data_IF_504418254878
#
_entry.id   IF_504418254878
#
_cell.length_a   1.000
_cell.length_b   1.000
_cell.length_c   1.000
_cell.angle_alpha   90.00
_cell.angle_beta   90.00
_cell.angle_gamma   90.00
#
_symmetry.space_group_name_H-M   'P 1'
#
loop_
_entity.id
_entity.type
_entity.pdbx_description
1 polymer ?
#
# COMPACT_ATOMS: atom_id res chain seq x y z
N UNK A 1 -56.69 -25.03 27.47
CA UNK A 1 -56.07 -24.45 25.75
C UNK A 1 -55.87 -25.59 25.26
N UNK A 2 -56.67 -25.89 24.08
CA UNK A 2 -56.48 -27.04 23.57
C UNK A 2 -54.83 -28.01 23.32
N UNK A 3 -55.24 -29.00 22.29
CA UNK A 3 -54.22 -29.98 21.91
C UNK A 3 -53.27 -28.52 20.99
N UNK A 4 -54.18 -28.32 19.42
CA UNK A 4 -54.07 -27.67 18.98
C UNK A 4 -53.24 -26.16 19.13
N UNK A 5 -53.58 -25.37 19.82
CA UNK A 5 -52.73 -24.01 20.57
C UNK A 5 -51.44 -24.67 20.72
N UNK A 6 -51.41 -25.37 21.65
CA UNK A 6 -50.22 -26.10 22.25
C UNK A 6 -49.29 -26.63 21.23
N UNK A 7 -49.56 -27.60 20.02
CA UNK A 7 -48.78 -27.61 19.00
C UNK A 7 -47.96 -26.39 18.23
N UNK A 8 -48.87 -25.15 17.80
CA UNK A 8 -49.07 -24.24 17.19
C UNK A 8 -47.91 -23.53 18.02
N UNK A 9 -47.77 -23.22 19.41
CA UNK A 9 -46.93 -22.31 20.05
C UNK A 9 -45.31 -22.86 19.93
N UNK A 10 -45.42 -24.63 19.84
CA UNK A 10 -44.43 -25.32 19.71
C UNK A 10 -43.88 -25.28 18.77
N UNK A 11 -44.62 -25.41 17.34
CA UNK A 11 -43.99 -24.91 15.43
C UNK A 11 -43.12 -23.12 15.82
N UNK A 12 -44.26 -22.61 16.67
CA UNK A 12 -43.46 -20.79 16.63
C UNK A 12 -42.45 -20.88 17.34
N UNK A 13 -42.32 -21.65 18.16
CA UNK A 13 -41.11 -21.44 19.56
C UNK A 13 -39.94 -22.08 18.21
N UNK A 14 -40.16 -23.23 17.86
CA UNK A 14 -38.81 -24.06 17.07
C UNK A 14 -38.31 -23.02 15.88
N UNK A 15 -39.19 -22.53 15.14
CA UNK A 15 -39.61 -21.73 14.12
C UNK A 15 -38.35 -20.28 14.17
N UNK A 16 -38.26 -19.78 15.55
CA UNK A 16 -37.34 -18.59 16.33
C UNK A 16 -36.45 -19.36 16.19
N UNK A 17 -36.32 -20.49 17.30
CA UNK A 17 -34.88 -21.07 17.43
C UNK A 17 -34.05 -21.22 16.00
N UNK A 18 -34.73 -21.95 14.81
CA UNK A 18 -34.12 -21.57 13.52
C UNK A 18 -33.76 -20.90 12.80
N UNK A 19 -34.67 -19.59 13.04
CA UNK A 19 -33.88 -18.22 12.81
C UNK A 19 -33.54 -17.75 13.27
N UNK A 20 -33.46 -17.78 14.12
CA UNK A 20 -32.12 -17.25 15.39
C UNK A 20 -30.66 -18.28 15.18
N UNK A 21 -30.37 -19.59 14.77
CA UNK A 21 -29.60 -20.29 14.50
C UNK A 21 -28.91 -19.75 13.15
N UNK A 22 -29.79 -19.89 11.97
CA UNK A 22 -29.69 -19.26 10.62
C UNK A 22 -28.79 -17.61 10.84
N UNK A 23 -29.53 -16.85 11.29
CA UNK A 23 -29.33 -15.54 11.58
C UNK A 23 -27.55 -15.33 11.95
N UNK A 24 -27.03 -16.27 13.26
CA UNK A 24 -26.04 -16.43 13.97
C UNK A 24 -24.79 -16.80 13.33
N UNK A 25 -25.46 -18.41 11.86
CA UNK A 25 -23.87 -18.40 11.38
C UNK A 25 -24.15 -17.58 9.90
N UNK A 26 -25.79 -16.87 9.86
CA UNK A 26 -24.99 -15.84 8.61
C UNK A 26 -24.14 -14.83 9.11
N UNK A 27 -24.18 -14.18 10.33
CA UNK A 27 -22.99 -13.00 10.44
C UNK A 27 -21.69 -13.97 10.76
N UNK A 28 -21.71 -15.03 11.21
CA UNK A 28 -20.35 -15.91 11.51
C UNK A 28 -19.31 -15.92 10.31
N UNK A 29 -20.30 -16.27 9.15
CA UNK A 29 -20.04 -16.63 8.03
C UNK A 29 -19.38 -15.19 7.15
N UNK A 30 -20.04 -14.22 7.22
CA UNK A 30 -19.96 -13.06 6.79
C UNK A 30 -18.77 -12.18 7.31
N UNK A 31 -18.42 -12.34 8.95
CA UNK A 31 -17.14 -12.15 9.44
C UNK A 31 -16.19 -13.14 9.10
N UNK A 32 -16.15 -14.12 8.66
CA UNK A 32 -14.82 -14.81 8.53
C UNK A 32 -14.66 -13.96 7.09
N UNK A 33 -15.80 -13.91 6.36
CA UNK A 33 -15.42 -13.44 4.71
C UNK A 33 -14.93 -11.80 4.77
N UNK A 34 -15.43 -11.27 6.06
CA UNK A 34 -14.42 -9.87 6.04
C UNK A 34 -13.09 -10.03 6.49
N UNK A 35 -13.10 -10.71 7.65
CA UNK A 35 -11.43 -11.17 7.81
C UNK A 35 -10.80 -11.69 6.63
N UNK A 36 -11.16 -12.14 6.40
CA UNK A 36 -10.13 -12.66 5.07
C UNK A 36 -10.34 -11.78 4.08
N UNK A 37 -11.24 -11.19 3.57
CA UNK A 37 -11.05 -10.00 2.61
C UNK A 37 -9.82 -8.85 3.00
N UNK A 38 -10.20 -8.67 4.23
CA UNK A 38 -8.95 -7.37 4.67
C UNK A 38 -7.78 -8.28 4.59
N UNK A 39 -7.36 -9.24 5.03
CA UNK A 39 -6.25 -10.13 5.23
C UNK A 39 -5.30 -10.17 3.64
N UNK A 40 -6.48 -10.38 2.11
CA UNK A 40 -6.22 -10.63 0.98
C UNK A 40 -5.85 -9.07 0.48
N UNK A 41 -6.18 -7.62 1.13
CA UNK A 41 -6.77 -6.56 0.43
C UNK A 41 -5.04 -6.07 0.94
N UNK A 42 -4.99 -6.56 2.14
CA UNK A 42 -3.23 -6.31 3.13
C UNK A 42 -2.57 -6.87 2.44
N UNK A 43 -2.22 -7.88 1.87
CA UNK A 43 -1.37 -8.91 1.62
C UNK A 43 -1.37 -7.97 0.27
N UNK A 44 -2.33 -7.85 -0.59
CA UNK A 44 -1.79 -7.04 -2.36
C UNK A 44 -1.46 -5.81 -1.96
N UNK A 45 -1.82 -4.78 -0.85
CA UNK A 45 -1.16 -3.62 -0.85
C UNK A 45 0.19 -3.81 -0.65
N UNK A 46 0.86 -5.18 0.01
CA UNK A 46 2.39 -5.13 0.50
C UNK A 46 3.42 -5.86 -0.10
N UNK A 47 2.02 -6.56 -1.47
CA UNK A 47 2.94 -7.14 -2.45
C UNK A 47 3.20 -6.65 -3.39
N UNK A 48 2.22 -5.57 -3.67
CA UNK A 48 2.19 -3.93 -4.44
C UNK A 48 3.81 -3.06 -4.43
N UNK A 49 3.78 -3.00 -3.50
CA UNK A 49 5.09 -1.90 -2.21
C UNK A 49 6.37 -2.82 -2.47
N UNK A 50 6.36 -4.32 -2.24
CA UNK A 50 7.91 -4.61 -2.59
C UNK A 50 7.96 -4.97 -3.94
N UNK A 51 6.96 -5.39 -4.92
CA UNK A 51 7.41 -4.94 -6.51
C UNK A 51 7.56 -4.15 -6.45
N UNK A 52 7.30 -2.60 -6.32
CA UNK A 52 7.90 -1.12 -6.37
C UNK A 52 9.23 -1.52 -6.66
N UNK A 53 9.41 -1.79 -5.26
CA UNK A 53 10.92 -2.00 -5.26
C UNK A 53 11.95 -2.51 -6.38
N UNK A 54 11.33 -3.82 -6.74
CA UNK A 54 11.85 -4.61 -7.61
C UNK A 54 11.77 -3.95 -9.01
N UNK A 55 11.05 -2.88 -9.80
CA UNK A 55 10.73 -2.44 -10.76
C UNK A 55 12.10 -2.44 -11.16
N UNK A 56 12.74 -1.84 -11.18
CA UNK A 56 14.38 -1.22 -11.74
C UNK A 56 14.89 -2.72 -12.26
N UNK A 57 14.67 -4.15 -11.87
CA UNK A 57 14.69 -5.25 -12.11
C UNK A 57 14.24 -5.98 -13.49
N UNK A 58 13.38 -5.21 -13.93
CA UNK A 58 12.15 -5.85 -15.04
C UNK A 58 12.52 -4.58 -16.17
N UNK A 59 13.57 -5.20 -17.27
CA UNK A 59 13.66 -5.00 -18.87
C UNK A 59 12.32 -4.23 -19.48
N UNK A 60 11.40 -4.77 -19.13
CA UNK A 60 10.13 -4.31 -20.01
C UNK A 60 9.50 -3.25 -19.16
N UNK A 61 9.63 -3.15 -18.21
CA UNK A 61 8.99 -1.88 -17.01
C UNK A 61 9.56 -0.53 -16.76
N UNK A 62 11.09 -1.35 -17.11
CA UNK A 62 11.82 0.18 -16.51
C UNK A 62 13.41 0.37 -17.79
N UNK A 63 12.57 1.57 -18.52
CA UNK A 63 12.81 2.07 -20.04
C UNK A 63 14.41 2.79 -19.34
N UNK A 64 15.23 2.94 -18.64
CA UNK A 64 16.43 3.29 -18.37
C UNK A 64 17.36 2.51 -17.97
N UNK A 65 19.01 3.01 -18.22
CA UNK A 65 19.78 1.86 -18.21
C UNK A 65 19.88 2.02 -16.21
N UNK A 66 20.11 0.88 -15.92
CA UNK A 66 19.97 0.34 -14.56
C UNK A 66 21.22 0.70 -14.03
N UNK A 67 22.35 0.74 -15.04
CA UNK A 67 23.62 1.01 -14.33
C UNK A 67 24.12 2.76 -14.10
N UNK A 68 23.18 3.50 -14.13
CA UNK A 68 22.99 4.93 -14.18
C UNK A 68 21.61 5.24 -12.89
N UNK A 69 21.32 4.36 -12.63
CA UNK A 69 19.45 4.24 -11.65
C UNK A 69 20.30 4.07 -10.17
N UNK A 70 20.22 4.70 -9.15
CA UNK A 70 20.42 4.94 -7.50
C UNK A 70 19.42 5.00 -7.03
N UNK A 71 19.19 4.25 -5.94
CA UNK A 71 17.81 3.96 -5.13
C UNK A 71 18.24 4.58 -4.38
N UNK A 72 16.61 5.38 -3.72
CA UNK A 72 16.97 6.21 -2.27
C UNK A 72 15.68 5.96 -1.51
N UNK A 73 14.24 5.24 -2.01
CA UNK A 73 13.58 5.04 -0.92
C UNK A 73 11.98 6.27 -0.83
N UNK A 74 11.37 6.45 -0.01
CA UNK A 74 10.79 7.78 0.02
C UNK A 74 11.59 8.87 0.23
N UNK A 75 10.75 9.98 -0.19
CA UNK A 75 9.17 9.93 -1.05
C UNK A 75 9.87 9.82 -2.52
N UNK A 76 10.81 9.38 -3.04
CA UNK A 76 11.12 9.43 -4.38
C UNK A 76 12.50 8.17 -4.31
N UNK A 77 11.49 7.02 -5.17
CA UNK A 77 12.41 5.79 -5.03
C UNK A 77 13.60 5.65 -5.75
N UNK A 78 13.97 6.39 -6.55
CA UNK A 78 15.57 6.58 -7.07
C UNK A 78 15.48 7.75 -8.19
N UNK A 79 17.27 7.86 -8.34
CA UNK A 79 17.50 9.24 -9.38
C UNK A 79 18.01 8.06 -10.70
N UNK A 80 17.75 8.81 -11.65
CA UNK A 80 18.66 8.27 -12.87
C UNK A 80 19.32 9.32 -13.60
N UNK A 81 20.78 8.97 -13.56
CA UNK A 81 21.71 9.99 -14.12
C UNK A 81 22.22 10.03 -15.61
N UNK A 82 20.61 10.42 -16.55
CA UNK A 82 21.41 10.53 -17.54
C UNK A 82 22.51 11.14 -18.40
N UNK A 83 22.78 11.15 -19.36
CA UNK A 83 23.90 11.69 -19.87
C UNK A 83 23.51 13.30 -20.63
N UNK A 84 22.16 13.43 -20.49
CA UNK A 84 21.42 14.90 -21.04
C UNK A 84 20.65 15.36 -19.25
N UNK A 85 20.00 14.34 -18.57
CA UNK A 85 19.43 14.85 -17.47
C UNK A 85 19.13 13.93 -16.62
N UNK A 86 18.95 14.61 -15.06
CA UNK A 86 18.71 13.65 -13.82
C UNK A 86 17.13 13.74 -13.68
N UNK A 87 16.71 12.14 -13.82
CA UNK A 87 15.15 11.77 -13.86
C UNK A 87 14.98 11.43 -12.27
N UNK A 88 13.75 11.97 -11.49
CA UNK A 88 13.43 11.59 -9.95
C UNK A 88 12.52 10.89 -10.86
N UNK A 89 12.12 9.32 -9.83
CA UNK A 89 11.68 8.78 -10.36
C UNK A 89 11.23 7.91 -9.01
N UNK A 90 9.90 7.81 -9.18
CA UNK A 90 9.00 6.97 -8.31
C UNK A 90 8.18 6.00 -8.92
N UNK A 91 7.90 4.63 -8.29
CA UNK A 91 7.27 4.00 -8.79
C UNK A 91 5.91 3.84 -8.24
N UNK A 92 5.00 3.35 -9.07
CA UNK A 92 3.46 3.18 -8.15
C UNK A 92 2.91 1.67 -8.96
N UNK A 93 2.07 0.94 -7.65
CA UNK A 93 1.88 -0.37 -8.24
C UNK A 93 0.15 -0.06 -8.04
N UNK A 94 -0.79 -0.61 -8.88
CA UNK A 94 -1.87 -0.28 -9.37
C UNK A 94 -2.24 1.11 -9.00
N UNK A 95 -3.52 1.29 -8.37
CA UNK A 95 -3.78 3.20 -8.17
C UNK A 95 -3.52 3.86 -7.48
N UNK A 96 -2.27 3.06 -6.78
CA UNK A 96 -1.55 4.15 -6.02
C UNK A 96 -1.74 5.68 -6.63
N UNK A 97 -2.05 6.70 -5.68
CA UNK A 97 -2.18 8.05 -6.17
C UNK A 97 -0.67 8.81 -5.55
N UNK A 98 -0.32 9.84 -6.11
CA UNK A 98 0.96 10.80 -5.50
C UNK A 98 0.76 10.88 -4.31
N UNK A 99 1.52 11.20 -3.33
CA UNK A 99 1.56 11.90 -2.07
C UNK A 99 1.51 13.33 -1.50
N UNK A 100 1.34 14.28 -0.85
CA UNK A 100 1.54 15.20 -0.57
C UNK A 100 3.19 15.71 -1.24
N UNK A 101 3.95 14.75 -0.69
CA UNK A 101 5.00 15.31 -0.88
C UNK A 101 5.90 15.15 -2.25
N UNK A 102 5.35 13.75 -2.66
CA UNK A 102 5.95 13.72 -4.31
C UNK A 102 4.81 15.05 -5.19
N UNK A 103 3.85 15.10 -4.86
CA UNK A 103 3.15 16.55 -5.77
C UNK A 103 4.00 17.70 -5.39
N UNK A 104 4.98 17.98 -4.11
CA UNK A 104 5.68 18.77 -3.61
C UNK A 104 7.07 19.14 -4.38
N UNK A 105 7.79 17.32 -4.53
CA UNK A 105 8.64 17.15 -5.07
C UNK A 105 8.63 17.99 -7.05
N UNK A 106 7.33 17.00 -7.17
CA UNK A 106 6.89 17.51 -8.99
C UNK A 106 6.86 18.66 -8.84
N UNK A 107 6.40 19.91 -8.33
CA UNK A 107 6.25 20.81 -8.45
C UNK A 107 7.77 21.51 -8.51
N UNK A 108 8.24 21.51 -7.80
CA UNK A 108 9.75 22.19 -7.56
C UNK A 108 10.65 21.64 -8.82
N UNK A 109 10.58 20.36 -9.23
CA UNK A 109 11.26 20.03 -10.30
C UNK A 109 10.90 20.58 -11.23
N UNK A 110 10.28 21.02 -11.41
CA UNK A 110 8.81 21.50 -12.84
C UNK A 110 8.95 23.25 -13.04
N UNK A 111 8.83 23.51 -11.56
CA UNK A 111 9.66 25.50 -11.42
C UNK A 111 11.14 25.25 -11.58
N UNK A 112 11.78 24.27 -12.26
CA UNK A 112 13.78 24.25 -11.86
C UNK A 112 14.32 24.61 -10.91
N UNK A 113 13.52 24.25 -9.69
CA UNK A 113 14.16 24.22 -8.42
C UNK A 113 14.65 23.18 -7.53
N UNK A 114 15.69 22.87 -8.25
CA UNK A 114 16.44 22.09 -8.03
C UNK A 114 18.00 22.31 -7.56
N UNK A 115 18.83 22.36 -6.60
CA UNK A 115 20.09 22.81 -6.37
C UNK A 115 20.52 21.70 -6.35
N UNK A 116 22.17 21.58 -7.09
CA UNK A 116 23.46 20.57 -6.60
C UNK A 116 24.02 21.30 -6.04
N UNK A 117 24.39 20.72 -4.60
CA UNK A 117 25.33 21.71 -3.60
C UNK A 117 26.42 20.73 -2.94
N UNK A 118 27.79 21.04 -2.53
CA UNK A 118 28.80 20.58 -2.11
C UNK A 118 28.71 20.57 -0.64
N UNK A 119 29.01 20.21 -0.15
CA UNK A 119 29.18 20.49 1.59
C UNK A 119 30.30 19.54 1.94
N UNK A 120 31.39 20.17 2.30
CA UNK A 120 32.73 19.38 2.84
C UNK A 120 32.44 19.85 4.53
N UNK A 121 32.60 18.85 4.90
CA UNK A 121 33.26 18.43 6.33
C UNK A 121 34.53 17.78 6.89
N UNK A 122 34.90 18.44 7.26
CA UNK A 122 36.40 18.61 7.95
C UNK A 122 36.78 18.10 9.29
N UNK A 123 36.32 16.40 9.48
CA UNK A 123 37.18 15.62 10.94
C UNK A 123 38.04 16.21 11.99
N UNK A 124 38.85 16.74 11.00
CA UNK A 124 40.24 16.79 11.96
C UNK A 124 40.50 18.31 13.43
N UNK A 125 39.25 19.04 12.81
CA UNK A 125 39.49 20.36 13.87
C UNK A 125 38.88 20.01 15.43
N UNK A 126 38.14 18.79 15.64
CA UNK A 126 37.44 18.65 16.97
C UNK A 126 38.31 17.92 17.93
N UNK A 127 39.76 17.44 17.62
CA UNK A 127 40.45 17.33 18.32
C UNK A 127 42.21 17.64 19.13
N UNK A 128 42.09 19.01 18.86
CA UNK A 128 42.83 19.63 19.04
C UNK A 128 42.60 20.93 19.95
N UNK A 129 41.39 20.94 20.87
CA UNK A 129 41.35 21.63 21.95
C UNK A 129 40.92 20.97 23.44
#
# INVERSE_FOLDING_TARGET
MTLLEIILIALIILLIIYLADRDRRYKELTDRFNVINKDIRSLRIRFGKQIEEFIPFFDDLFPYDRKKFYALGQPIDGIYFGDDKIVFLEFKSGNAGKTQMEKKIESLVKAKKVEFKEIRYNYNRERRR
#
